data_IF_149563218268
#
_entry.id   IF_149563218268
#
_cell.length_a   1.000
_cell.length_b   1.000
_cell.length_c   1.000
_cell.angle_alpha   90.00
_cell.angle_beta   90.00
_cell.angle_gamma   90.00
#
_symmetry.space_group_name_H-M   'P 1'
#
loop_
_entity.id
_entity.type
_entity.pdbx_description
1 polymer ?
#
# COMPACT_ATOMS: atom_id res chain seq x y z
N UNK A 1 -19.82 -19.33 -11.11
CA UNK A 1 -18.78 -18.60 -11.29
C UNK A 1 -18.02 -18.16 -10.51
N UNK A 2 -16.96 -18.39 -10.67
CA UNK A 2 -15.46 -18.43 -9.63
C UNK A 2 -14.81 -16.93 -9.16
N UNK A 3 -14.63 -16.89 -7.84
CA UNK A 3 -14.31 -15.98 -7.10
C UNK A 3 -13.18 -14.96 -7.70
N UNK A 4 -11.99 -15.60 -9.19
CA UNK A 4 -11.72 -15.18 -9.74
C UNK A 4 -12.02 -14.40 -11.41
N UNK A 5 -13.57 -15.22 -11.84
CA UNK A 5 -14.53 -14.57 -12.49
C UNK A 5 -14.72 -13.11 -12.12
N UNK A 6 -15.22 -13.62 -10.93
CA UNK A 6 -16.06 -12.35 -10.41
C UNK A 6 -15.25 -11.02 -9.89
N UNK A 7 -14.33 -11.22 -9.82
CA UNK A 7 -13.38 -10.00 -9.18
C UNK A 7 -12.41 -9.58 -10.76
N UNK A 8 -12.65 -10.20 -11.96
CA UNK A 8 -11.80 -9.70 -13.48
C UNK A 8 -13.33 -9.33 -13.68
N UNK A 9 -15.00 -9.30 -13.57
CA UNK A 9 -15.86 -8.88 -14.09
C UNK A 9 -16.54 -6.95 -13.32
N UNK A 10 -15.63 -6.50 -12.03
CA UNK A 10 -15.79 -5.45 -11.64
C UNK A 10 -15.14 -4.68 -12.68
N UNK A 11 -16.03 -3.80 -12.95
CA UNK A 11 -15.98 -2.86 -14.13
C UNK A 11 -15.50 -2.06 -13.51
N UNK A 12 -14.67 -0.81 -13.53
CA UNK A 12 -14.25 0.16 -13.10
C UNK A 12 -15.18 1.35 -12.65
N UNK A 13 -16.16 1.79 -13.20
CA UNK A 13 -17.13 2.42 -12.59
C UNK A 13 -17.64 2.14 -11.41
N UNK A 14 -17.78 0.61 -11.19
CA UNK A 14 -18.73 0.09 -9.88
C UNK A 14 -17.46 0.03 -8.93
N UNK A 15 -16.35 -0.35 -8.77
CA UNK A 15 -14.96 -0.14 -8.02
C UNK A 15 -14.89 1.08 -7.60
N UNK A 16 -14.95 2.45 -8.41
CA UNK A 16 -15.32 3.36 -8.14
C UNK A 16 -16.27 3.71 -7.23
N UNK A 17 -17.38 3.54 -7.60
CA UNK A 17 -18.73 3.74 -6.78
C UNK A 17 -19.02 3.08 -5.50
N UNK A 18 -18.28 2.08 -5.36
CA UNK A 18 -17.70 1.10 -4.22
C UNK A 18 -16.91 2.01 -3.51
N UNK A 19 -15.92 2.42 -3.74
CA UNK A 19 -15.08 3.15 -3.10
C UNK A 19 -15.40 4.66 -2.16
N UNK A 20 -16.25 5.63 -3.39
CA UNK A 20 -17.05 6.53 -2.63
C UNK A 20 -18.33 6.28 -1.76
N UNK A 21 -18.87 4.67 -1.89
CA UNK A 21 -19.32 4.24 -0.90
C UNK A 21 -18.87 4.25 0.32
N UNK A 22 -17.69 3.29 0.91
CA UNK A 22 -16.92 3.39 1.65
C UNK A 22 -16.53 4.98 2.31
N UNK A 23 -16.12 5.54 1.47
CA UNK A 23 -15.93 6.56 2.56
C UNK A 23 -16.67 7.88 2.92
N UNK A 24 -17.91 7.43 2.21
CA UNK A 24 -18.98 8.16 2.52
C UNK A 24 -20.10 7.43 3.81
N UNK A 25 -19.88 6.05 3.89
CA UNK A 25 -20.64 5.76 5.28
C UNK A 25 -19.46 5.50 6.33
N UNK A 26 -18.32 5.46 5.93
CA UNK A 26 -17.29 5.94 7.39
C UNK A 26 -17.14 6.81 8.51
N UNK A 27 -18.21 7.49 8.66
CA UNK A 27 -18.39 7.88 9.76
C UNK A 27 -19.72 7.73 10.71
N UNK A 28 -20.08 6.85 9.70
CA UNK A 28 -21.61 6.02 10.38
C UNK A 28 -21.58 4.62 10.96
N UNK A 29 -20.33 4.04 10.26
CA UNK A 29 -20.09 2.82 10.49
C UNK A 29 -20.44 1.99 12.02
N UNK A 30 -19.79 2.90 12.57
CA UNK A 30 -19.56 3.06 14.13
C UNK A 30 -20.35 3.43 15.02
N UNK A 31 -21.30 4.19 14.90
CA UNK A 31 -21.86 4.57 15.48
C UNK A 31 -22.99 4.10 16.49
N UNK A 32 -23.18 4.53 17.43
CA UNK A 32 -24.76 3.48 18.05
C UNK A 32 -24.75 2.57 17.94
N UNK A 33 -23.72 1.51 17.47
CA UNK A 33 -23.65 0.04 17.64
C UNK A 33 -22.63 -0.61 19.04
N UNK A 34 -23.19 -1.80 19.14
CA UNK A 34 -22.76 -2.59 20.40
C UNK A 34 -20.91 -2.73 20.31
N UNK A 35 -20.83 -3.10 21.26
CA UNK A 35 -18.97 -3.61 21.30
C UNK A 35 -19.40 -5.15 20.32
N UNK A 36 -19.77 -5.78 20.58
CA UNK A 36 -19.71 -7.44 19.74
C UNK A 36 -20.40 -6.95 18.38
N UNK A 37 -21.15 -6.09 17.79
CA UNK A 37 -21.12 -5.83 16.52
C UNK A 37 -20.04 -5.23 15.95
N UNK A 38 -19.02 -4.36 16.62
CA UNK A 38 -17.94 -3.84 16.17
C UNK A 38 -16.49 -4.37 16.21
N UNK A 39 -16.67 -5.84 17.05
CA UNK A 39 -15.69 -6.82 17.16
C UNK A 39 -15.85 -7.84 15.82
N UNK A 40 -16.87 -8.34 15.58
CA UNK A 40 -17.58 -8.64 14.69
C UNK A 40 -17.45 -8.16 13.17
N UNK A 41 -17.77 -7.11 13.06
CA UNK A 41 -17.65 -6.05 12.07
C UNK A 41 -16.17 -6.26 11.04
N UNK A 42 -15.22 -5.98 11.96
CA UNK A 42 -13.79 -5.90 11.97
C UNK A 42 -13.29 -7.40 11.59
N UNK A 43 -13.58 -8.44 12.41
CA UNK A 43 -13.22 -9.50 11.81
C UNK A 43 -13.38 -10.01 10.79
N UNK A 44 -14.83 -9.69 10.21
CA UNK A 44 -15.71 -9.91 8.40
C UNK A 44 -14.96 -9.55 7.56
N UNK A 45 -14.61 -8.01 8.12
CA UNK A 45 -13.60 -6.98 7.52
C UNK A 45 -12.74 -7.36 6.89
N UNK A 46 -11.60 -7.52 7.51
CA UNK A 46 -10.32 -8.66 7.77
C UNK A 46 -10.03 -9.80 7.04
N UNK A 47 -11.00 -10.82 7.15
CA UNK A 47 -11.27 -11.82 6.37
C UNK A 47 -12.13 -11.67 4.99
N UNK A 48 -12.86 -11.03 4.82
CA UNK A 48 -13.03 -10.41 3.59
C UNK A 48 -11.65 -9.74 2.40
N UNK A 49 -10.84 -9.14 2.93
CA UNK A 49 -9.48 -8.86 2.65
C UNK A 49 -9.02 -9.48 2.47
N UNK A 50 -8.01 -10.70 3.69
CA UNK A 50 -7.67 -11.91 3.28
C UNK A 50 -8.08 -12.36 2.02
N UNK A 51 -9.13 -12.66 1.28
CA UNK A 51 -10.03 -13.59 0.50
C UNK A 51 -10.02 -12.71 -0.76
N UNK A 52 -10.07 -11.26 -0.48
CA UNK A 52 -9.65 -10.60 -1.30
C UNK A 52 -8.20 -10.36 -2.38
N UNK A 53 -7.11 -10.73 -1.44
CA UNK A 53 -5.86 -10.82 -1.52
C UNK A 53 -5.54 -11.82 -2.35
N UNK A 54 -6.07 -13.27 -1.81
CA UNK A 54 -5.81 -14.44 -2.49
C UNK A 54 -6.51 -14.53 -3.75
N UNK A 55 -7.32 -13.64 -4.26
CA UNK A 55 -7.52 -13.93 -5.97
C UNK A 55 -6.44 -13.49 -6.68
N UNK A 56 -5.97 -15.05 -7.85
CA UNK A 56 -4.87 -14.54 -8.53
C UNK A 56 -5.20 -12.99 -9.83
N UNK A 57 -4.07 -12.69 -10.21
CA UNK A 57 -4.28 -11.83 -11.28
C UNK A 57 -4.33 -10.37 -11.01
N UNK A 58 -4.16 -10.09 -10.52
CA UNK A 58 -3.68 -8.67 -9.76
C UNK A 58 -2.09 -8.27 -10.70
N UNK A 59 -1.72 -7.33 -10.81
CA UNK A 59 -0.08 -6.78 -12.24
C UNK A 59 0.64 -7.00 -10.40
N UNK A 60 0.54 -7.04 -8.66
CA UNK A 60 1.37 -7.35 -8.18
C UNK A 60 2.08 -8.53 -8.01
N UNK A 61 1.03 -9.81 -8.30
CA UNK A 61 1.33 -11.08 -8.19
C UNK A 61 2.03 -11.52 -9.65
N UNK A 62 1.71 -10.69 -10.36
CA UNK A 62 2.66 -10.62 -11.95
C UNK A 62 4.01 -10.41 -11.85
N UNK A 63 4.22 -9.14 -10.95
CA UNK A 63 5.12 -8.92 -10.73
C UNK A 63 6.10 -9.30 -9.68
N UNK A 64 5.77 -10.54 -8.69
CA UNK A 64 6.70 -11.40 -8.13
C UNK A 64 6.75 -12.40 -8.89
N UNK A 65 6.10 -12.72 -9.47
CA UNK A 65 6.55 -13.65 -10.71
C UNK A 65 7.46 -13.84 -11.36
N UNK A 66 7.65 -12.10 -12.21
CA UNK A 66 8.86 -11.87 -12.85
C UNK A 66 9.75 -11.68 -12.45
N UNK A 67 9.99 -11.25 -11.05
CA UNK A 67 11.63 -11.26 -10.04
C UNK A 67 11.57 -12.15 -9.57
N UNK A 68 11.26 -13.76 -9.72
CA UNK A 68 11.98 -14.82 -9.14
C UNK A 68 12.98 -15.21 -10.26
N UNK A 69 14.31 -15.95 -9.44
CA UNK A 69 15.67 -16.28 -10.01
C UNK A 69 15.65 -16.92 -11.10
N UNK A 70 16.23 -16.62 -12.19
CA UNK A 70 16.00 -17.21 -13.35
C UNK A 70 15.25 -17.17 -14.59
N UNK A 71 13.98 -15.75 -14.02
CA UNK A 71 12.95 -15.64 -15.12
C UNK A 71 13.81 -14.07 -15.58
N UNK A 72 14.53 -13.42 -14.82
CA UNK A 72 15.13 -12.63 -15.00
C UNK A 72 16.00 -12.64 -16.40
N UNK A 73 15.59 -12.78 -17.42
CA UNK A 73 16.86 -12.86 -18.19
C UNK A 73 17.17 -11.41 -18.91
N UNK A 74 18.56 -11.48 -18.57
CA UNK A 74 19.38 -10.06 -19.17
C UNK A 74 19.46 -9.58 -20.91
N UNK A 75 19.46 -10.58 -21.62
CA UNK A 75 19.13 -10.55 -23.24
C UNK A 75 17.96 -10.02 -23.54
N UNK A 76 17.15 -10.12 -22.91
CA UNK A 76 15.65 -9.79 -23.34
C UNK A 76 15.58 -8.75 -23.71
N UNK A 77 15.53 -7.85 -25.01
CA UNK A 77 15.01 -6.60 -25.46
C UNK A 77 14.29 -5.70 -24.81
N UNK A 78 14.82 -4.06 -24.47
CA UNK A 78 14.15 -3.11 -23.49
C UNK A 78 12.62 -3.35 -24.06
N UNK A 79 11.48 -3.48 -23.52
CA UNK A 79 9.93 -3.55 -23.98
C UNK A 79 9.84 -2.31 -24.98
N UNK A 80 9.62 -2.26 -25.84
CA UNK A 80 9.67 -1.20 -27.10
C UNK A 80 8.16 -0.78 -26.65
N UNK A 81 7.90 0.25 -26.70
CA UNK A 81 6.46 1.24 -26.69
C UNK A 81 5.64 0.60 -27.85
N UNK A 82 5.71 -0.36 -28.36
CA UNK A 82 4.61 -1.19 -29.36
C UNK A 82 3.82 -2.90 -28.69
N UNK A 83 4.83 -2.87 -27.49
CA UNK A 83 4.73 -3.86 -26.97
C UNK A 83 3.00 -3.92 -26.41
N UNK A 84 1.85 -4.58 -26.64
CA UNK A 84 0.57 -4.47 -26.07
C UNK A 84 0.27 -5.05 -24.93
N UNK A 85 1.68 -5.93 -24.09
CA UNK A 85 1.76 -6.11 -23.14
C UNK A 85 1.85 -5.23 -21.95
N UNK A 86 0.85 -4.36 -21.30
CA UNK A 86 0.96 -3.48 -20.56
C UNK A 86 1.46 -3.91 -18.66
N UNK A 87 1.48 -5.19 -18.90
CA UNK A 87 1.99 -5.47 -17.56
C UNK A 87 3.25 -5.67 -17.53
N UNK A 88 4.51 -5.43 -18.22
CA UNK A 88 5.75 -5.08 -18.18
C UNK A 88 5.89 -3.57 -17.23
N UNK A 89 5.13 -2.32 -16.71
CA UNK A 89 4.95 -1.13 -17.12
C UNK A 89 5.62 -1.37 -15.52
N UNK A 90 5.14 -1.88 -14.48
CA UNK A 90 6.07 -1.81 -13.26
C UNK A 90 7.57 -3.05 -12.91
N UNK A 91 7.61 -3.43 -14.16
CA UNK A 91 9.17 -4.09 -14.37
C UNK A 91 10.47 -3.37 -13.46
N UNK A 92 10.79 -3.91 -12.91
CA UNK A 92 12.07 -3.06 -12.18
C UNK A 92 13.55 -2.77 -13.07
N UNK A 93 13.33 -4.25 -14.39
CA UNK A 93 14.49 -3.91 -14.92
C UNK A 93 13.54 -2.97 -16.07
N UNK A 94 13.17 -3.56 -17.09
CA UNK A 94 12.39 -3.15 -18.50
C UNK A 94 10.89 -2.00 -17.88
N UNK A 95 10.39 -1.73 -17.39
CA UNK A 95 9.27 -1.41 -16.81
C UNK A 95 9.14 0.62 -16.83
N UNK A 96 8.21 0.77 -17.55
CA UNK A 96 8.91 2.43 -17.84
C UNK A 96 8.00 3.37 -16.75
N UNK A 97 7.85 2.45 -15.50
CA UNK A 97 7.42 3.08 -14.47
C UNK A 97 9.25 3.55 -13.98
N UNK A 98 9.49 4.72 -13.13
CA UNK A 98 10.45 4.97 -12.55
C UNK A 98 10.50 4.62 -10.71
N UNK A 99 9.01 4.17 -10.57
CA UNK A 99 9.36 3.59 -8.96
C UNK A 99 8.58 2.39 -9.39
N UNK A 100 9.69 1.21 -9.04
CA UNK A 100 9.62 -0.30 -9.16
C UNK A 100 10.18 -0.81 -7.82
N UNK A 101 9.28 -1.14 -6.30
CA UNK A 101 10.23 -2.03 -5.78
C UNK A 101 10.67 -3.39 -5.94
N UNK A 102 11.63 -3.77 -5.48
CA UNK A 102 12.42 -5.31 -5.88
C UNK A 102 11.25 -6.21 -5.21
N UNK A 103 11.38 -7.21 -5.36
CA UNK A 103 10.36 -8.34 -4.98
C UNK A 103 10.81 -8.95 -3.58
N UNK A 104 11.61 -8.70 -2.62
CA UNK A 104 11.54 -8.91 -1.17
C UNK A 104 11.20 -7.44 -0.54
N UNK A 105 10.33 -6.52 -1.00
CA UNK A 105 10.00 -5.34 -0.43
C UNK A 105 8.36 -5.95 0.16
N UNK A 106 7.83 -6.79 -1.05
CA UNK A 106 6.29 -7.57 -0.49
C UNK A 106 6.33 -8.31 0.50
N UNK A 107 7.54 -8.86 0.89
CA UNK A 107 7.46 -10.04 2.52
C UNK A 107 7.07 -8.68 3.53
N UNK A 108 7.08 -7.82 3.44
CA UNK A 108 5.98 -6.88 4.23
C UNK A 108 4.65 -6.91 4.67
N UNK A 109 3.66 -7.78 3.49
CA UNK A 109 2.70 -8.32 3.96
C UNK A 109 2.67 -9.71 5.07
N UNK A 110 3.27 -10.10 4.56
CA UNK A 110 3.75 -11.25 6.37
C UNK A 110 3.19 -10.56 7.45
N UNK A 111 4.31 -9.63 8.17
CA UNK A 111 4.15 -9.21 9.38
C UNK A 111 2.68 -8.23 9.62
N UNK A 112 2.19 -7.63 8.56
CA UNK A 112 0.86 -6.96 8.48
C UNK A 112 -0.27 -7.87 9.05
N UNK A 113 -0.64 -8.37 7.44
CA UNK A 113 -1.43 -9.82 8.24
C UNK A 113 -1.44 -10.59 9.27
N UNK A 114 -0.13 -10.94 9.31
CA UNK A 114 -0.04 -11.60 10.97
C UNK A 114 -0.42 -10.99 11.95
N UNK A 115 -0.04 -9.94 12.23
CA UNK A 115 -0.37 -8.82 13.21
C UNK A 115 -1.91 -8.39 13.00
N UNK A 116 -2.32 -8.14 11.79
CA UNK A 116 -3.83 -7.66 11.81
C UNK A 116 -4.74 -8.95 12.23
N UNK A 117 -4.42 -9.86 11.61
CA UNK A 117 -4.84 -11.58 12.74
C UNK A 117 -5.07 -11.59 13.85
N UNK A 118 -3.80 -11.44 14.52
CA UNK A 118 -3.71 -11.21 15.92
C UNK A 118 -4.49 -9.73 16.52
N UNK A 119 -5.10 -8.78 16.04
CA UNK A 119 -5.17 -7.69 16.43
C UNK A 119 -7.09 -8.21 17.05
N UNK A 120 -7.63 -8.70 15.25
CA UNK A 120 -8.79 -9.51 15.21
C UNK A 120 -9.27 -10.16 16.21
N UNK A 121 -7.97 -11.18 16.73
CA UNK A 121 -7.88 -12.13 18.18
C UNK A 121 -8.29 -11.04 19.14
N UNK A 122 -7.30 -10.10 19.27
CA UNK A 122 -6.58 -9.89 20.93
C UNK A 122 -7.96 -9.10 21.06
N UNK A 123 -9.09 -8.19 20.34
CA UNK A 123 -9.94 -7.60 20.87
C UNK A 123 -11.16 -8.50 21.40
N UNK A 124 -11.11 -9.40 21.59
CA UNK A 124 -11.97 -9.71 22.27
C UNK A 124 -11.86 -10.38 24.04
N UNK A 125 -10.14 -10.56 24.05
CA UNK A 125 -9.64 -10.66 25.43
C UNK A 125 -9.72 -9.09 26.20
N UNK A 126 -10.58 -8.91 27.65
CA UNK A 126 -10.17 -7.09 28.08
C UNK A 126 -8.71 -7.32 28.64
N UNK A 127 -7.75 -8.01 28.25
CA UNK A 127 -5.90 -8.07 29.03
C UNK A 127 -5.52 -7.40 27.74
N UNK A 128 -6.09 -6.75 26.66
CA UNK A 128 -5.74 -6.41 25.29
C UNK A 128 -5.84 -5.13 25.63
N UNK A 129 -6.59 -4.45 26.26
CA UNK A 129 -6.92 -3.56 26.49
C UNK A 129 -7.72 -2.63 24.86
N UNK A 130 -7.73 -3.12 23.66
CA UNK A 130 -8.68 -2.60 22.74
C UNK A 130 -9.63 -2.35 22.75
N UNK A 131 -10.60 -2.77 23.21
CA UNK A 131 -11.89 -2.28 23.71
C UNK A 131 -12.47 -1.03 23.89
N UNK A 132 -11.23 -0.13 24.52
CA UNK A 132 -11.53 0.94 24.82
C UNK A 132 -11.22 2.50 23.89
N UNK A 133 -10.44 1.72 22.44
CA UNK A 133 -9.89 1.98 21.34
C UNK A 133 -10.88 1.38 20.11
N UNK A 134 -11.77 0.20 20.29
CA UNK A 134 -12.81 0.56 19.01
C UNK A 134 -13.38 1.14 18.47
N UNK A 135 -14.42 1.70 19.31
CA UNK A 135 -15.41 2.98 18.78
C UNK A 135 -15.02 3.89 17.90
N UNK A 136 -13.89 4.57 17.96
CA UNK A 136 -12.55 5.00 17.54
C UNK A 136 -12.38 4.58 16.16
N UNK A 137 -11.20 3.18 16.13
CA UNK A 137 -10.76 2.56 15.17
C UNK A 137 -11.39 1.37 14.38
N UNK A 138 -12.51 1.46 14.61
CA UNK A 138 -13.29 0.09 13.83
C UNK A 138 -13.84 0.45 12.41
N UNK A 139 -14.28 1.52 12.44
CA UNK A 139 -14.71 1.93 11.34
C UNK A 139 -14.08 2.40 10.29
N UNK A 140 -13.00 3.69 10.90
CA UNK A 140 -11.24 3.37 10.16
C UNK A 140 -10.58 2.04 9.58
N UNK A 141 -10.89 0.65 10.38
CA UNK A 141 -10.10 -0.31 10.52
C UNK A 141 -10.77 -1.30 9.60
N UNK A 142 -12.46 -1.30 9.10
CA UNK A 142 -13.21 -1.51 8.05
C UNK A 142 -12.89 -0.71 6.98
N UNK A 143 -12.82 0.02 6.60
CA UNK A 143 -13.30 1.09 5.63
C UNK A 143 -11.53 0.78 5.03
N UNK A 144 -10.89 0.62 5.93
CA UNK A 144 -9.08 0.46 5.36
C UNK A 144 -9.40 -0.89 4.38
N UNK A 145 -9.80 -2.09 5.04
CA UNK A 145 -10.00 -3.75 4.65
C UNK A 145 -10.65 -3.52 3.29
N UNK A 146 -11.95 -2.38 3.13
CA UNK A 146 -12.77 -2.76 2.20
C UNK A 146 -12.19 -1.81 0.87
N UNK A 147 -11.40 -0.97 1.41
CA UNK A 147 -10.50 -0.30 0.06
C UNK A 147 -9.21 -0.64 -0.48
N UNK A 148 -8.88 -1.59 0.66
CA UNK A 148 -7.55 -2.40 0.35
C UNK A 148 -8.48 -3.75 -0.88
N UNK A 149 -9.43 -4.45 -0.24
CA UNK A 149 -9.76 -5.41 -1.06
C UNK A 149 -10.50 -4.67 -2.79
N UNK A 150 -11.15 -3.42 -2.83
CA UNK A 150 -11.12 -3.39 -3.88
C UNK A 150 -9.90 -2.49 -4.87
N UNK A 151 -8.91 -2.26 -4.33
CA UNK A 151 -7.85 -2.33 -4.37
C UNK A 151 -7.07 -3.79 -5.44
N UNK A 152 -7.55 -4.52 -4.66
CA UNK A 152 -7.13 -5.47 -5.35
C UNK A 152 -7.98 -6.06 -6.48
N UNK A 153 -9.54 -5.61 -6.51
CA UNK A 153 -10.09 -6.13 -7.95
C UNK A 153 -9.78 -4.30 -8.98
N UNK A 154 -8.97 -3.62 -8.64
CA UNK A 154 -8.98 -2.32 -9.67
C UNK A 154 -7.44 -2.51 -10.43
N UNK A 155 -6.27 -3.29 -9.22
CA UNK A 155 -5.12 -3.36 -9.44
C UNK A 155 -5.01 -4.35 -10.52
N UNK A 156 -5.56 -4.44 -11.52
CA UNK A 156 -5.95 -5.47 -12.32
C UNK A 156 -5.09 -4.94 -14.15
N UNK A 157 -4.61 -5.97 -15.13
CA UNK A 157 -4.33 -5.66 -16.61
C UNK A 157 -5.05 -4.81 -17.50
N UNK A 158 -6.72 -5.29 -16.85
CA UNK A 158 -8.08 -4.86 -17.54
C UNK A 158 -7.95 -2.99 -17.03
N UNK A 159 -7.83 -2.78 -15.87
CA UNK A 159 -7.43 -1.31 -15.14
C UNK A 159 -6.53 -0.04 -16.58
N UNK A 160 -6.65 0.06 -17.62
CA UNK A 160 -6.22 1.37 -18.61
C UNK A 160 -6.55 2.41 -18.50
N UNK A 161 -5.59 3.24 -18.80
CA UNK A 161 -6.06 4.54 -18.94
C UNK A 161 -6.53 5.20 -18.14
N UNK A 162 -7.66 6.36 -17.68
CA UNK A 162 -8.04 6.80 -16.75
C UNK A 162 -8.64 5.43 -15.69
N UNK A 163 -9.07 4.68 -15.83
CA UNK A 163 -8.89 3.76 -15.17
C UNK A 163 -8.08 3.21 -14.20
N UNK A 164 -6.87 3.30 -14.66
CA UNK A 164 -5.75 2.30 -13.78
C UNK A 164 -5.71 3.69 -12.21
N UNK A 165 -5.46 5.25 -12.49
CA UNK A 165 -6.14 6.01 -11.11
C UNK A 165 -7.03 5.29 -10.29
N UNK A 166 -7.59 4.27 -10.35
CA UNK A 166 -9.10 4.01 -9.58
C UNK A 166 -7.94 2.95 -8.40
N UNK A 167 -6.83 2.57 -8.77
CA UNK A 167 -6.02 1.73 -7.63
C UNK A 167 -5.57 2.61 -6.94
N UNK A 168 -4.73 3.84 -7.40
CA UNK A 168 -3.83 4.74 -6.24
C UNK A 168 -5.19 5.07 -5.57
N UNK A 169 -6.81 5.70 -5.71
CA UNK A 169 -7.42 6.12 -5.03
C UNK A 169 -8.45 5.12 -4.28
N UNK A 170 -7.85 3.67 -4.28
CA UNK A 170 -8.26 2.29 -3.69
C UNK A 170 -7.00 2.38 -2.40
N UNK A 171 -5.99 2.48 -2.71
CA UNK A 171 -4.56 2.53 -1.77
C UNK A 171 -4.80 3.80 -0.84
N UNK A 172 -4.86 5.17 -1.43
CA UNK A 172 -5.35 6.30 -0.72
C UNK A 172 -6.26 6.42 0.33
N UNK A 173 -7.46 5.85 -0.09
CA UNK A 173 -8.70 5.22 0.48
C UNK A 173 -8.35 4.44 2.23
N UNK A 174 -7.37 3.62 1.69
CA UNK A 174 -6.64 2.52 2.70
C UNK A 174 -5.96 3.34 3.80
N UNK A 175 -4.74 4.08 3.36
CA UNK A 175 -3.49 4.58 3.92
C UNK A 175 -4.56 6.18 4.45
N UNK A 176 -5.78 6.59 4.28
CA UNK A 176 -6.80 7.62 4.61
C UNK A 176 -7.08 7.10 5.96
N UNK A 177 -7.89 6.08 5.50
CA UNK A 177 -8.42 5.23 7.05
C UNK A 177 -7.70 4.88 7.92
N UNK A 178 -6.71 4.39 7.33
CA UNK A 178 -5.72 3.91 8.55
C UNK A 178 -5.00 4.99 9.74
N UNK A 179 -4.63 6.34 8.72
CA UNK A 179 -4.26 7.40 9.39
C UNK A 179 -5.30 7.78 10.28
N UNK A 180 -6.41 7.70 10.29
CA UNK A 180 -7.65 7.76 11.55
C UNK A 180 -7.09 6.78 12.83
N UNK A 181 -7.18 5.36 12.14
CA UNK A 181 -6.72 4.73 13.36
C UNK A 181 -5.24 5.15 14.20
N UNK A 182 -4.26 5.65 13.38
CA UNK A 182 -3.18 5.88 13.56
C UNK A 182 -2.58 7.03 14.56
N UNK A 183 -3.97 7.96 14.28
CA UNK A 183 -4.22 9.15 15.02
C UNK A 183 -4.52 8.51 16.79
N UNK A 184 -5.13 7.77 16.80
CA UNK A 184 -6.28 6.92 17.87
C UNK A 184 -4.56 6.33 18.61
N UNK A 185 -4.25 5.56 17.97
CA UNK A 185 -3.27 4.45 18.35
C UNK A 185 -2.02 5.29 19.25
N UNK A 186 -1.84 7.08 18.83
CA UNK A 186 -0.80 7.46 20.09
C UNK A 186 -1.19 7.70 21.26
N UNK A 187 -2.63 7.49 21.66
CA UNK A 187 -2.89 7.86 22.70
C UNK A 187 -3.16 6.17 23.48
N UNK A 188 -2.98 4.80 22.90
CA UNK A 188 -2.72 3.81 23.27
C UNK A 188 -1.71 3.52 24.30
N UNK A 189 -1.88 2.55 25.65
CA UNK A 189 -0.89 2.65 26.17
C UNK A 189 -0.94 0.86 26.61
N UNK A 190 0.27 0.59 27.44
CA UNK A 190 -0.32 -0.66 27.66
C UNK A 190 -0.04 -1.49 26.45
N UNK A 191 -0.65 -3.08 26.95
CA UNK A 191 -0.74 -4.05 25.70
C UNK A 191 -1.48 -3.11 24.55
N UNK A 192 -2.35 -2.52 24.65
CA UNK A 192 -3.28 -1.98 23.59
C UNK A 192 -2.09 -1.48 21.99
N UNK A 193 -1.27 -0.86 22.57
CA UNK A 193 -0.30 -0.19 21.63
C UNK A 193 0.23 -1.53 20.26
N UNK A 194 0.83 -2.09 21.25
CA UNK A 194 1.45 -3.23 20.48
C UNK A 194 0.40 -4.32 19.60
N UNK A 195 -1.28 -4.47 19.78
CA UNK A 195 -1.56 -4.70 18.99
C UNK A 195 -1.98 -3.36 17.89
N UNK A 196 -2.10 -2.26 17.90
CA UNK A 196 -2.51 -1.10 17.26
C UNK A 196 -0.77 -1.27 15.97
N UNK A 197 0.25 -1.50 16.55
CA UNK A 197 1.43 -1.04 15.74
C UNK A 197 1.43 -2.25 14.24
N UNK A 198 0.91 -3.56 13.84
CA UNK A 198 0.59 -3.64 12.72
C UNK A 198 -0.22 -3.05 11.48
N UNK A 199 -1.56 -2.14 12.20
CA UNK A 199 -2.45 -1.22 11.39
C UNK A 199 -1.19 0.26 11.47
N UNK A 200 -0.55 0.32 11.86
CA UNK A 200 0.70 1.70 11.43
C UNK A 200 1.68 1.31 10.69
N UNK A 201 2.11 -0.26 10.36
CA UNK A 201 2.72 -0.41 9.52
C UNK A 201 2.27 -0.42 8.16
N UNK A 202 1.04 -1.11 7.97
CA UNK A 202 -0.33 -1.23 7.48
C UNK A 202 -0.20 0.13 6.70
N UNK A 203 -0.29 1.44 7.60
CA UNK A 203 -0.36 2.74 7.10
C UNK A 203 0.94 3.10 6.15
N UNK A 204 1.89 2.90 6.55
CA UNK A 204 3.36 3.59 5.99
C UNK A 204 3.17 2.50 4.89
N UNK A 205 2.85 1.54 4.70
CA UNK A 205 2.98 1.24 3.64
C UNK A 205 1.96 0.94 2.10
N UNK A 206 0.76 1.62 2.75
CA UNK A 206 -0.07 1.51 1.85
C UNK A 206 -0.23 2.91 1.35
N UNK A 207 0.44 4.28 2.23
CA UNK A 207 1.08 5.49 1.57
C UNK A 207 2.46 5.62 0.72
N UNK A 208 3.01 4.32 1.04
CA UNK A 208 4.43 3.81 -0.32
C UNK A 208 3.55 3.53 -1.42
N UNK A 209 2.46 2.47 -0.92
CA UNK A 209 2.27 1.94 -2.18
C UNK A 209 1.30 2.89 -3.13
N UNK A 210 0.57 3.94 -2.74
CA UNK A 210 -0.22 4.86 -3.51
C UNK A 210 0.71 5.52 -4.46
N UNK A 211 1.77 6.07 -4.03
CA UNK A 211 2.64 7.04 -4.75
C UNK A 211 3.88 5.76 -5.92
N UNK A 212 3.65 4.71 -5.63
CA UNK A 212 3.97 4.01 -6.37
C UNK A 212 3.14 3.35 -7.71
N UNK A 213 1.84 3.52 -7.25
CA UNK A 213 0.71 2.92 -8.19
C UNK A 213 0.57 4.27 -8.99
N UNK A 214 0.45 5.69 -8.40
CA UNK A 214 0.08 6.76 -9.00
C UNK A 214 1.03 7.04 -9.74
N UNK A 215 2.80 6.61 -9.91
CA UNK A 215 3.73 7.02 -11.13
C UNK A 215 3.54 5.55 -11.98
N UNK A 216 2.92 4.36 -11.73
CA UNK A 216 2.56 3.29 -12.52
C UNK A 216 1.42 3.80 -13.30
N UNK A 217 0.38 4.33 -12.63
CA UNK A 217 -0.81 4.75 -13.64
C UNK A 217 -0.18 5.89 -14.74
N UNK A 218 0.51 6.90 -14.28
CA UNK A 218 1.32 7.63 -14.87
C UNK A 218 1.95 7.25 -16.24
N UNK A 219 2.59 6.34 -16.42
CA UNK A 219 3.80 5.52 -16.90
C UNK A 219 2.76 4.54 -17.70
N UNK A 220 1.61 4.37 -17.68
CA UNK A 220 0.42 3.12 -18.11
C UNK A 220 0.29 4.12 -19.35
N UNK A 221 -0.21 5.45 -19.26
CA UNK A 221 -0.49 6.31 -20.66
C UNK A 221 0.43 6.47 -21.78
N UNK A 222 0.25 5.84 -22.83
CA UNK A 222 1.41 6.42 -23.70
C UNK A 222 1.28 7.62 -24.12
N UNK A 223 0.18 8.63 -23.82
CA UNK A 223 0.11 10.12 -24.28
C UNK A 223 1.31 11.19 -23.28
N UNK A 224 1.77 10.34 -22.22
CA UNK A 224 2.83 11.20 -21.28
C UNK A 224 3.98 11.18 -21.62
N UNK A 225 4.91 12.25 -21.98
CA UNK A 225 6.34 12.13 -22.27
C UNK A 225 7.20 11.31 -21.11
N UNK A 226 8.20 10.88 -21.47
CA UNK A 226 9.47 10.16 -20.49
C UNK A 226 9.87 11.09 -19.80
N UNK A 227 9.84 12.62 -19.87
CA UNK A 227 10.23 13.30 -19.20
C UNK A 227 8.92 13.85 -17.76
N UNK A 228 7.99 13.61 -18.14
CA UNK A 228 6.77 13.42 -17.41
C UNK A 228 6.16 12.15 -16.76
N UNK A 229 6.77 11.31 -17.04
CA UNK A 229 7.01 9.92 -16.38
C UNK A 229 7.96 10.11 -15.20
N UNK A 230 9.19 10.14 -15.39
CA UNK A 230 10.79 11.00 -14.69
C UNK A 230 10.30 11.60 -13.60
N UNK A 231 9.64 12.87 -14.05
CA UNK A 231 9.23 14.07 -12.77
C UNK A 231 8.48 13.28 -11.85
N UNK A 232 7.28 12.56 -12.54
CA UNK A 232 6.45 11.78 -11.44
C UNK A 232 7.04 10.92 -10.68
N UNK A 233 7.74 9.98 -10.82
CA UNK A 233 8.45 8.99 -10.28
C UNK A 233 9.30 9.46 -9.27
N UNK A 234 10.28 10.47 -9.43
CA UNK A 234 10.87 11.12 -8.80
C UNK A 234 10.57 11.99 -7.83
N UNK A 235 9.07 13.01 -7.97
CA UNK A 235 8.44 13.62 -7.06
C UNK A 235 7.50 12.51 -6.08
N UNK A 236 6.99 11.28 -6.32
CA UNK A 236 6.68 10.48 -5.60
C UNK A 236 7.70 9.79 -4.51
N UNK A 237 9.01 9.55 -4.98
CA UNK A 237 9.88 9.26 -3.89
C UNK A 237 10.08 10.10 -3.12
N UNK A 238 10.29 11.43 -3.41
CA UNK A 238 10.70 12.87 -2.46
C UNK A 238 9.48 12.83 -1.64
N UNK A 239 8.11 12.86 -2.14
CA UNK A 239 7.03 13.02 -1.22
C UNK A 239 7.19 11.59 -0.16
N UNK A 240 7.25 10.81 -0.16
CA UNK A 240 7.31 9.31 0.44
C UNK A 240 8.26 9.68 1.28
N UNK A 241 9.57 10.62 0.91
CA UNK A 241 10.21 10.79 2.04
C UNK A 241 10.12 11.74 2.75
N UNK A 242 9.15 13.08 2.10
CA UNK A 242 8.75 13.89 3.11
C UNK A 242 7.69 14.18 3.90
N UNK A 243 6.39 12.63 3.69
CA UNK A 243 5.74 11.94 4.34
C UNK A 243 5.94 11.17 5.44
N UNK A 244 7.24 10.43 4.93
CA UNK A 244 7.89 9.44 6.14
C UNK A 244 8.55 10.17 7.36
N UNK A 245 9.35 11.13 6.94
CA UNK A 245 10.14 11.66 7.55
C UNK A 245 9.32 12.40 8.91
N UNK A 246 8.16 13.89 8.33
CA UNK A 246 7.37 14.27 8.51
C UNK A 246 6.14 14.22 9.82
N UNK A 247 5.61 13.12 9.52
CA UNK A 247 4.91 12.16 10.14
C UNK A 247 5.73 11.35 11.47
N UNK A 248 6.59 10.79 11.22
CA UNK A 248 7.41 10.18 11.99
C UNK A 248 7.80 11.04 12.93
N UNK A 249 8.17 12.61 12.79
CA UNK A 249 8.93 13.82 13.84
C UNK A 249 7.16 13.90 14.49
N UNK A 250 6.41 14.77 13.62
CA UNK A 250 5.80 15.05 14.35
C UNK A 250 4.45 14.26 15.05
N UNK A 251 4.10 12.55 15.28
CA UNK A 251 3.90 11.68 16.01
C UNK A 251 4.49 11.50 16.81
N UNK A 252 5.82 11.47 16.78
CA UNK A 252 7.02 10.22 17.21
C UNK A 252 6.45 8.57 16.91
N UNK A 253 6.11 8.39 15.69
CA UNK A 253 5.68 7.23 15.16
C UNK A 253 6.90 6.59 14.47
N UNK A 254 7.43 5.99 15.02
CA UNK A 254 9.18 5.20 14.44
C UNK A 254 8.63 4.27 13.62
N UNK A 255 7.87 3.50 13.60
CA UNK A 255 7.45 2.27 12.56
C UNK A 255 6.64 2.49 11.58
N UNK A 256 6.18 3.78 11.21
CA UNK A 256 5.67 3.99 10.25
C UNK A 256 6.76 4.71 9.34
N UNK A 257 7.65 5.60 10.17
CA UNK A 257 9.19 5.84 9.49
C UNK A 257 10.15 4.77 8.78
N UNK A 258 10.02 3.72 9.57
CA UNK A 258 10.65 2.50 8.99
C UNK A 258 10.01 1.55 8.07
N UNK A 259 8.61 1.78 7.95
CA UNK A 259 7.77 1.43 6.62
C UNK A 259 8.04 2.15 5.55
N UNK A 260 8.20 3.27 5.74
CA UNK A 260 8.35 4.38 4.59
C UNK A 260 10.01 3.88 4.22
N UNK A 261 11.27 3.45 5.75
CA UNK A 261 12.70 3.50 5.38
C UNK A 261 12.76 2.22 4.36
N UNK A 262 11.72 0.83 4.59
CA UNK A 262 12.01 -0.38 3.96
C UNK A 262 11.61 -0.09 2.65
N UNK A 263 10.15 0.13 2.11
CA UNK A 263 9.71 0.51 0.78
C UNK A 263 10.49 1.53 0.01
N UNK A 264 11.08 2.25 0.45
CA UNK A 264 12.08 3.45 -0.67
C UNK A 264 13.72 2.74 -0.46
N UNK A 265 13.43 2.01 0.53
CA UNK A 265 15.20 0.83 0.62
C UNK A 265 14.69 0.04 -0.79
N UNK A 266 13.80 -0.84 -0.48
CA UNK A 266 13.58 -1.46 -2.07
C UNK A 266 12.67 -1.02 -3.78
N UNK A 267 12.47 0.38 -3.44
CA UNK A 267 12.31 0.87 -4.58
C UNK A 267 13.96 1.52 -5.05
N UNK A 268 14.50 1.48 -3.82
CA UNK A 268 16.55 1.88 -4.89
C UNK A 268 17.01 1.11 -4.62
N UNK A 269 16.72 -0.23 -4.20
CA UNK A 269 17.22 -1.69 -4.88
C UNK A 269 16.90 -1.56 -6.27
N UNK A 270 14.73 -2.18 -6.61
CA UNK A 270 14.88 -2.52 -7.77
C UNK A 270 15.31 -1.45 -9.00
N UNK A 271 15.50 -0.09 -9.17
CA UNK A 271 16.75 0.66 -9.47
C UNK A 271 17.82 0.05 -10.15
N UNK A 272 18.54 -0.92 -9.08
CA UNK A 272 19.99 -0.61 -9.98
C UNK A 272 20.34 -1.37 -11.04
N UNK A 273 19.26 -2.24 -11.91
CA UNK A 273 19.91 -3.13 -13.16
C UNK A 273 19.31 -1.90 -14.23
N UNK A 274 19.19 -0.58 -13.86
CA UNK A 274 19.19 0.33 -15.03
C UNK A 274 20.22 1.57 -15.11
N UNK A 275 20.23 1.70 -15.96
CA UNK A 275 21.97 2.84 -16.75
C UNK A 275 21.67 3.83 -17.10
N UNK A 276 20.03 4.01 -16.91
CA UNK A 276 19.80 5.53 -17.53
C UNK A 276 20.02 6.81 -16.49
N UNK A 277 20.43 7.75 -16.99
CA UNK A 277 20.59 8.52 -15.68
C UNK A 277 19.96 9.12 -14.99
N UNK A 278 18.77 8.85 -16.05
CA UNK A 278 17.21 9.19 -14.73
C UNK A 278 16.81 8.35 -14.08
N UNK A 279 17.45 6.90 -13.91
CA UNK A 279 17.14 5.96 -13.02
C UNK A 279 18.37 5.81 -11.73
N UNK A 280 19.58 6.40 -12.35
CA UNK A 280 20.36 6.38 -11.13
C UNK A 280 20.33 7.67 -9.97
N UNK A 281 19.44 8.57 -10.19
CA UNK A 281 18.75 9.73 -9.74
C UNK A 281 18.04 9.01 -9.05
N UNK A 282 17.05 8.42 -9.22
CA UNK A 282 15.81 7.81 -8.69
C UNK A 282 16.71 6.74 -7.39
N UNK A 283 17.38 6.18 -7.97
CA UNK A 283 17.67 5.47 -7.18
C UNK A 283 18.16 5.85 -6.08
N UNK A 284 19.14 7.27 -5.91
CA UNK A 284 19.59 7.94 -5.02
C UNK A 284 18.79 8.59 -4.22
N UNK A 285 17.82 8.95 -4.70
CA UNK A 285 16.35 9.76 -3.91
C UNK A 285 15.74 8.74 -3.31
N UNK A 286 15.72 7.56 -3.42
CA UNK A 286 15.23 6.15 -2.67
C UNK A 286 15.65 6.16 -1.37
N UNK A 287 17.32 5.86 -1.97
CA UNK A 287 18.12 5.52 -1.28
C UNK A 287 18.54 6.55 0.06
N UNK A 288 18.30 7.83 -0.16
CA UNK A 288 18.19 9.27 0.94
C UNK A 288 17.70 9.39 1.43
N UNK A 289 16.44 9.05 0.83
CA UNK A 289 14.82 8.78 1.38
C UNK A 289 14.73 7.58 2.28
N UNK A 290 15.20 6.35 2.47
CA UNK A 290 14.87 5.68 3.12
C UNK A 290 15.95 5.89 4.61
N UNK A 291 17.14 6.53 4.00
CA UNK A 291 18.17 7.28 5.43
C UNK A 291 17.54 8.00 6.32
N UNK A 292 16.51 8.90 5.50
CA UNK A 292 16.29 10.03 6.32
C UNK A 292 15.25 9.68 7.09
N UNK A 293 13.93 8.38 6.62
CA UNK A 293 13.21 8.18 7.20
C UNK A 293 13.58 7.16 8.47
N UNK A 294 14.61 6.51 8.28
CA UNK A 294 15.40 5.68 9.27
C UNK A 294 15.70 6.33 10.47
N UNK A 295 16.36 7.89 10.02
CA UNK A 295 16.90 9.03 10.88
C UNK A 295 15.39 8.87 11.85
N UNK A 296 14.92 9.81 11.07
CA UNK A 296 13.62 10.20 11.79
C UNK A 296 13.22 8.93 12.90
N UNK A 297 12.53 7.79 12.62
CA UNK A 297 12.20 6.59 13.55
C UNK A 297 13.46 6.08 14.74
N UNK A 298 14.63 6.67 14.26
CA UNK A 298 15.19 6.39 15.51
C UNK A 298 15.69 7.50 16.43
N UNK A 299 15.03 8.71 15.90
CA UNK A 299 14.99 9.64 16.70
C UNK A 299 13.77 10.18 17.71
N UNK A 300 12.34 9.19 17.30
CA UNK A 300 11.78 9.16 18.03
C UNK A 300 11.45 7.52 18.59
N UNK A 301 12.15 6.51 18.58
CA UNK A 301 12.39 5.90 19.61
C UNK A 301 12.41 6.40 20.72
N UNK A 302 11.58 5.79 21.62
CA UNK A 302 11.58 6.33 23.57
C UNK A 302 11.21 4.96 23.77
N UNK A 303 12.65 4.19 24.12
CA UNK A 303 12.23 3.12 25.22
C UNK A 303 11.84 3.06 26.77
#
# INVERSE_FOLDING_TARGET
MSLRTAMNSLSPPMVASAGIGVLAAMPWMSSGVSLAFLQGANVAAFCANCLAVSIPGRIDGMQDQEMRPGLLRADDDPVTYESPDYTNVYSPSRGRTMVAPSGWAFAIWGPIYAGEAIFTVAQFFPQSGLVIYLPSISAPFIAANLFQSLWCASFRPQYQGWASYISVAMLGGTAYSLSQVHAVAFTATGPAYWFLLPLSIHFGWTTAATLVNLSGSVAMSPENSDEAVTAMGHSSAVLATALGVGLTLNHAAPVYGLTLAWALSACADGMKSRDAPAAKIMQKLCWTGALACATAAASTFVL
#
